data_IF_455151361068
#
_entry.id   IF_455151361068
#
_cell.length_a   1.000
_cell.length_b   1.000
_cell.length_c   1.000
_cell.angle_alpha   90.00
_cell.angle_beta   90.00
_cell.angle_gamma   90.00
#
_symmetry.space_group_name_H-M   'P 1'
#
loop_
_entity.id
_entity.type
_entity.pdbx_description
1 polymer ?
#
# COMPACT_ATOMS: atom_id res chain seq x y z
N UNK A 1 92.90 30.09 14.70
CA UNK A 1 91.52 30.91 14.87
C UNK A 1 91.60 29.68 16.43
N UNK A 2 91.92 30.39 18.06
CA UNK A 2 91.25 30.62 18.94
C UNK A 2 90.77 28.70 19.38
N UNK A 3 91.55 28.56 20.36
CA UNK A 3 91.45 27.95 22.07
C UNK A 3 90.00 28.23 22.39
N UNK A 4 89.35 27.54 23.40
CA UNK A 4 90.02 27.18 24.56
C UNK A 4 89.24 25.76 25.26
N UNK A 5 89.90 25.51 26.57
CA UNK A 5 89.27 24.17 27.07
C UNK A 5 88.18 24.66 28.14
N UNK A 6 86.81 23.61 28.91
CA UNK A 6 86.79 22.92 29.86
C UNK A 6 86.29 24.22 30.79
N UNK A 7 85.16 23.44 31.66
CA UNK A 7 85.08 22.72 32.84
C UNK A 7 83.88 21.94 33.15
N UNK A 8 84.44 20.99 34.10
CA UNK A 8 83.03 20.39 35.00
C UNK A 8 82.10 20.89 35.84
N UNK A 9 80.91 20.18 36.46
CA UNK A 9 80.43 19.89 37.48
C UNK A 9 79.56 20.85 37.94
N UNK A 10 78.37 21.10 38.68
CA UNK A 10 77.79 20.04 39.58
C UNK A 10 76.56 19.47 39.21
N UNK A 11 75.64 18.50 40.60
CA UNK A 11 74.81 18.23 40.90
C UNK A 11 74.28 19.52 41.61
N UNK A 12 73.18 19.85 41.83
CA UNK A 12 72.50 20.10 42.96
C UNK A 12 70.40 19.80 42.30
N UNK A 13 69.80 19.33 43.49
CA UNK A 13 68.54 19.07 43.81
C UNK A 13 67.46 19.77 43.86
N UNK A 14 65.98 19.87 43.62
CA UNK A 14 65.13 20.21 44.28
C UNK A 14 64.13 20.54 43.76
N UNK A 15 62.75 21.04 43.41
CA UNK A 15 61.52 20.61 43.84
C UNK A 15 60.35 20.49 43.12
N UNK A 16 59.39 19.57 43.45
CA UNK A 16 57.98 19.77 43.73
C UNK A 16 57.02 20.08 41.85
N UNK A 17 56.47 19.51 41.67
CA UNK A 17 55.29 20.39 40.52
C UNK A 17 53.88 19.20 40.27
N UNK A 18 53.47 19.22 41.40
CA UNK A 18 52.40 18.17 41.18
C UNK A 18 51.25 18.64 40.89
N UNK A 19 50.58 17.24 39.82
CA UNK A 19 49.46 17.05 39.39
C UNK A 19 48.05 18.56 39.51
N UNK A 20 47.82 19.36 38.81
CA UNK A 20 46.36 20.06 39.43
C UNK A 20 45.86 19.87 37.96
N UNK A 21 44.72 19.07 37.67
CA UNK A 21 44.07 18.57 36.21
C UNK A 21 44.13 17.59 36.25
N UNK A 22 42.49 17.06 37.07
CA UNK A 22 41.58 15.32 36.81
C UNK A 22 40.57 15.97 37.66
N UNK A 23 40.53 17.02 38.92
CA UNK A 23 39.33 17.20 39.72
C UNK A 23 37.90 17.46 38.80
N UNK A 24 38.02 18.64 37.83
CA UNK A 24 37.04 18.96 37.68
C UNK A 24 36.03 18.48 36.06
N UNK A 25 36.59 17.41 35.63
CA UNK A 25 35.85 16.59 35.12
C UNK A 25 35.19 15.13 35.38
N UNK A 26 35.43 15.14 36.72
CA UNK A 26 34.93 14.01 37.37
C UNK A 26 33.82 15.19 38.40
N UNK A 27 33.72 15.73 38.15
CA UNK A 27 32.69 16.59 39.25
C UNK A 27 31.40 17.31 38.06
N UNK A 28 32.24 17.28 36.98
CA UNK A 28 31.20 17.44 35.80
C UNK A 28 30.16 16.02 35.44
N UNK A 29 30.79 15.20 35.16
CA UNK A 29 30.13 13.81 34.83
C UNK A 29 29.23 13.54 35.92
N UNK A 30 29.51 13.98 37.71
CA UNK A 30 28.84 13.56 38.21
C UNK A 30 27.51 14.18 38.61
N UNK A 31 27.79 15.65 38.25
CA UNK A 31 26.78 16.32 38.09
C UNK A 31 25.64 16.32 37.20
N UNK A 32 25.99 15.83 35.92
CA UNK A 32 25.65 15.05 34.75
C UNK A 32 24.15 13.99 35.00
N UNK A 33 25.18 13.05 35.86
CA UNK A 33 24.88 11.76 36.02
C UNK A 33 23.49 11.78 37.44
N UNK A 34 23.76 12.95 38.23
CA UNK A 34 22.71 13.24 39.18
C UNK A 34 21.83 14.07 38.47
N UNK A 35 21.97 14.56 37.68
CA UNK A 35 20.66 15.44 36.42
C UNK A 35 20.08 14.64 35.85
N UNK A 36 20.13 13.50 35.11
CA UNK A 36 19.41 12.07 34.69
C UNK A 36 18.84 11.51 35.38
N UNK A 37 19.62 11.17 37.11
CA UNK A 37 18.90 10.24 37.59
C UNK A 37 17.66 11.11 38.70
N UNK A 38 18.09 12.13 38.64
CA UNK A 38 16.27 12.72 39.27
C UNK A 38 15.54 13.23 38.41
N UNK A 39 15.80 13.40 37.29
CA UNK A 39 14.75 14.02 36.49
C UNK A 39 13.72 12.86 35.85
N UNK A 40 14.12 10.69 36.29
CA UNK A 40 13.29 9.94 35.52
C UNK A 40 11.82 9.33 36.28
N UNK A 41 11.97 10.05 38.03
CA UNK A 41 11.20 9.75 38.93
C UNK A 41 10.09 10.36 38.96
N UNK A 42 10.45 11.73 38.23
CA UNK A 42 9.40 12.59 38.17
C UNK A 42 8.03 12.80 37.47
N UNK A 43 8.30 12.17 36.18
CA UNK A 43 7.53 11.78 35.37
C UNK A 43 6.95 10.51 35.46
N UNK A 44 5.75 10.95 36.34
CA UNK A 44 4.32 9.95 36.84
C UNK A 44 3.88 10.05 35.12
N UNK A 45 3.47 9.04 33.97
CA UNK A 45 2.76 9.29 33.41
C UNK A 45 1.16 9.23 33.92
N UNK A 46 0.33 10.13 34.14
CA UNK A 46 -1.38 10.22 34.12
C UNK A 46 -1.59 8.53 34.19
N UNK A 47 -2.16 7.68 34.48
CA UNK A 47 -3.49 6.73 34.05
C UNK A 47 -3.92 6.52 32.96
N UNK A 48 -3.93 6.10 32.44
CA UNK A 48 -4.64 6.34 30.77
C UNK A 48 -6.15 6.21 31.21
N UNK A 49 -6.98 6.83 31.05
CA UNK A 49 -8.46 6.92 31.07
C UNK A 49 -9.30 5.98 30.61
N UNK A 50 -8.87 4.46 30.88
CA UNK A 50 -9.27 3.36 30.15
C UNK A 50 -10.69 3.28 30.33
N UNK A 51 -11.52 3.63 31.96
CA UNK A 51 -13.13 3.38 31.39
C UNK A 51 -14.10 4.59 30.83
N UNK A 52 -12.94 6.04 30.26
CA UNK A 52 -13.69 6.93 30.27
C UNK A 52 -13.61 6.06 28.29
N UNK A 53 -12.57 5.46 27.79
CA UNK A 53 -12.56 4.95 26.82
C UNK A 53 -13.70 3.84 26.76
N UNK A 54 -13.86 3.03 27.63
CA UNK A 54 -14.83 1.83 27.42
C UNK A 54 -16.31 2.57 27.67
N UNK A 55 -16.18 3.58 28.42
CA UNK A 55 -17.90 4.01 28.32
C UNK A 55 -18.39 4.60 26.71
N UNK A 56 -17.12 5.07 25.89
CA UNK A 56 -17.69 5.63 24.79
C UNK A 56 -17.94 4.85 23.81
N UNK A 57 -16.81 3.73 23.86
CA UNK A 57 -16.66 2.22 23.14
C UNK A 57 -18.18 1.81 23.32
N UNK A 58 -19.06 1.69 24.08
CA UNK A 58 -20.19 1.06 25.07
C UNK A 58 -21.30 1.64 24.32
N UNK A 59 -21.47 3.23 23.98
CA UNK A 59 -22.25 3.90 23.72
C UNK A 59 -22.18 4.43 22.29
N UNK A 60 -21.57 3.95 21.47
CA UNK A 60 -21.20 3.80 19.95
C UNK A 60 -22.05 3.25 19.47
N UNK A 61 -21.17 1.63 20.28
CA UNK A 61 -22.21 0.29 20.08
C UNK A 61 -23.91 0.39 19.88
N UNK A 62 -24.26 0.90 21.21
CA UNK A 62 -26.05 1.14 21.17
C UNK A 62 -26.55 2.13 19.80
N UNK A 63 -25.85 3.22 19.62
CA UNK A 63 -26.30 3.98 18.47
C UNK A 63 -26.43 3.65 17.09
N UNK A 64 -25.39 2.16 17.01
CA UNK A 64 -25.41 1.55 15.63
C UNK A 64 -26.53 0.23 15.68
N UNK A 65 -26.76 -0.41 16.47
CA UNK A 65 -27.74 -1.38 16.51
C UNK A 65 -29.16 -0.71 16.57
N UNK A 66 -29.47 0.61 16.86
CA UNK A 66 -30.55 1.43 16.46
C UNK A 66 -30.74 1.83 15.41
N UNK A 67 -29.78 1.82 14.34
CA UNK A 67 -30.25 2.49 13.00
C UNK A 67 -30.43 1.18 12.12
N UNK A 68 -30.25 -0.12 12.26
CA UNK A 68 -30.58 -1.42 12.27
C UNK A 68 -31.43 -2.22 12.11
N UNK A 69 -32.93 -1.36 12.55
CA UNK A 69 -33.74 -1.81 12.88
C UNK A 69 -35.68 -1.46 12.34
N UNK A 70 -35.01 -0.29 11.11
CA UNK A 70 -35.77 0.01 11.04
C UNK A 70 -35.84 -0.26 9.00
N UNK A 71 -35.71 -1.03 8.56
CA UNK A 71 -35.60 -1.68 7.28
C UNK A 71 -36.98 -2.72 7.05
N UNK A 72 -36.45 -3.50 7.89
CA UNK A 72 -37.58 -4.72 7.34
C UNK A 72 -38.64 -4.97 7.38
N UNK A 73 -39.91 -4.08 7.32
CA UNK A 73 -41.16 -4.38 7.19
C UNK A 73 -41.75 -4.36 5.99
N UNK A 74 -41.36 -3.34 4.47
CA UNK A 74 -41.80 -2.52 3.72
C UNK A 74 -42.29 -3.88 2.12
N UNK A 75 -41.80 -5.25 1.72
CA UNK A 75 -42.27 -6.05 1.06
C UNK A 75 -42.48 -6.91 0.97
N UNK A 76 -44.40 -7.36 1.17
CA UNK A 76 -44.77 -8.62 1.02
C UNK A 76 -46.16 -8.47 0.25
N UNK A 77 -46.47 -7.45 -0.81
CA UNK A 77 -47.79 -7.54 -1.51
C UNK A 77 -47.19 -7.87 -3.13
N UNK A 78 -47.77 -9.14 -3.82
CA UNK A 78 -48.11 -8.94 -4.94
C UNK A 78 -49.02 -10.09 -5.19
N UNK A 79 -49.70 -9.57 -6.29
CA UNK A 79 -50.92 -11.01 -6.65
C UNK A 79 -50.68 -11.44 -7.93
N UNK A 80 -51.08 -12.52 -8.09
CA UNK A 80 -50.66 -12.91 -9.61
C UNK A 80 -52.14 -13.38 -10.44
N UNK A 81 -51.48 -12.55 -11.49
CA UNK A 81 -52.85 -13.12 -12.78
C UNK A 81 -52.34 -13.01 -13.75
N UNK A 82 -53.16 -13.89 -14.43
CA UNK A 82 -53.04 -14.67 -15.75
C UNK A 82 -53.78 -14.57 -16.87
N UNK A 83 -53.18 -15.51 -17.96
CA UNK A 83 -53.44 -15.31 -19.29
C UNK A 83 -54.32 -14.30 -20.56
N UNK A 84 -53.99 -14.47 -21.52
CA UNK A 84 -54.79 -15.32 -22.74
C UNK A 84 -53.50 -14.39 -24.02
N UNK A 85 -52.90 -15.45 -24.80
CA UNK A 85 -53.37 -16.25 -26.35
C UNK A 85 -53.66 -14.52 -27.63
N UNK A 86 -53.05 -14.72 -28.61
CA UNK A 86 -53.72 -15.53 -29.76
C UNK A 86 -52.12 -15.52 -30.87
N UNK A 87 -52.37 -16.88 -31.11
CA UNK A 87 -51.19 -17.01 -32.26
C UNK A 87 -52.35 -16.08 -33.84
N UNK A 88 -50.87 -16.26 -34.71
CA UNK A 88 -51.50 -16.69 -36.18
C UNK A 88 -50.05 -17.59 -36.69
N UNK A 89 -50.28 -18.39 -37.29
CA UNK A 89 -49.61 -19.31 -38.43
C UNK A 89 -49.75 -18.81 -39.77
N UNK A 90 -48.55 -19.10 -40.48
CA UNK A 90 -48.47 -19.28 -41.74
C UNK A 90 -47.34 -19.33 -42.61
N UNK A 91 -47.32 -21.33 -42.50
CA UNK A 91 -46.26 -21.98 -43.36
C UNK A 91 -45.87 -21.16 -44.85
N UNK A 92 -45.18 -21.90 -45.23
CA UNK A 92 -44.25 -22.40 -46.63
C UNK A 92 -43.83 -21.34 -47.63
N UNK A 93 -42.43 -21.75 -48.00
CA UNK A 93 -42.02 -23.43 -48.01
C UNK A 93 -40.52 -23.26 -48.72
N UNK A 94 -40.23 -23.50 -48.17
CA UNK A 94 -38.19 -24.73 -49.36
C UNK A 94 -37.99 -24.15 -50.34
N UNK A 95 -36.48 -23.39 -50.45
CA UNK A 95 -35.95 -23.52 -51.30
C UNK A 95 -34.45 -23.54 -51.52
N UNK A 96 -33.83 -24.49 -51.78
CA UNK A 96 -31.96 -24.78 -51.69
C UNK A 96 -31.48 -24.32 -52.65
N UNK A 97 -30.45 -23.49 -52.50
CA UNK A 97 -29.28 -22.95 -53.63
C UNK A 97 -28.34 -22.51 -53.32
N UNK A 98 -27.37 -22.87 -52.85
CA UNK A 98 -25.57 -22.04 -52.74
C UNK A 98 -25.56 -21.56 -54.37
N UNK A 99 -24.96 -20.76 -54.78
CA UNK A 99 -23.40 -20.79 -55.15
C UNK A 99 -22.83 -19.57 -54.59
N UNK A 100 -21.17 -19.89 -54.70
CA UNK A 100 -20.07 -19.16 -53.72
C UNK A 100 -20.08 -17.84 -55.31
N UNK A 101 -18.84 -17.49 -55.05
CA UNK A 101 -18.77 -15.80 -55.52
C UNK A 101 -18.18 -14.97 -56.57
N UNK A 102 -18.59 -13.80 -56.64
CA UNK A 102 -17.44 -12.83 -57.33
C UNK A 102 -18.24 -11.50 -56.85
N UNK A 103 -17.67 -10.81 -56.50
CA UNK A 103 -17.78 -9.32 -56.91
C UNK A 103 -16.86 -8.46 -56.16
N UNK A 104 -15.72 -7.92 -56.67
CA UNK A 104 -14.60 -7.12 -56.32
C UNK A 104 -15.63 -5.65 -56.17
N UNK A 105 -15.02 -5.32 -54.82
CA UNK A 105 -15.82 -3.81 -54.73
C UNK A 105 -14.55 -3.17 -53.57
N UNK A 106 -14.16 -2.28 -54.39
CA UNK A 106 -13.35 -0.88 -54.36
C UNK A 106 -12.76 -0.71 -52.51
N UNK A 107 -11.62 -0.70 -52.20
CA UNK A 107 -11.19 0.39 -51.30
C UNK A 107 -11.84 1.65 -50.87
N UNK A 108 -12.93 1.49 -50.17
CA UNK A 108 -13.35 2.60 -49.45
C UNK A 108 -12.34 3.08 -47.95
N UNK A 109 -11.60 4.06 -47.57
CA UNK A 109 -10.73 4.20 -46.95
C UNK A 109 -11.61 4.23 -45.87
N UNK A 110 -12.08 2.99 -44.91
CA UNK A 110 -12.86 3.33 -43.52
C UNK A 110 -11.77 4.85 -42.98
N UNK A 111 -12.54 5.70 -42.81
CA UNK A 111 -11.93 6.74 -41.25
C UNK A 111 -11.70 5.71 -40.29
N UNK A 112 -10.30 6.05 -39.86
CA UNK A 112 -9.92 5.22 -38.91
C UNK A 112 -10.31 5.74 -37.51
N UNK A 113 -10.92 4.94 -36.54
CA UNK A 113 -11.68 5.63 -35.49
C UNK A 113 -11.16 6.47 -34.65
N UNK A 114 -11.35 7.58 -34.44
CA UNK A 114 -10.29 8.40 -33.69
C UNK A 114 -10.49 7.80 -32.19
N UNK A 115 -9.52 6.82 -31.51
CA UNK A 115 -9.79 6.81 -30.57
C UNK A 115 -9.50 7.65 -29.28
N UNK A 116 -10.93 7.99 -28.81
CA UNK A 116 -10.97 9.09 -27.90
C UNK A 116 -10.21 8.27 -26.71
N UNK A 117 -9.53 9.39 -26.12
CA UNK A 117 -8.52 8.95 -24.99
C UNK A 117 -9.25 8.27 -23.99
N UNK A 118 -9.16 7.12 -23.17
CA UNK A 118 -10.06 6.55 -22.40
C UNK A 118 -10.51 7.42 -21.26
N UNK A 119 -11.80 7.34 -21.25
CA UNK A 119 -12.17 8.17 -19.99
C UNK A 119 -12.10 7.37 -18.61
N UNK A 120 -10.77 7.71 -17.93
CA UNK A 120 -10.95 6.61 -16.51
C UNK A 120 -9.22 6.51 -16.37
N UNK A 121 -9.08 6.08 -15.34
CA UNK A 121 -7.62 5.81 -15.14
C UNK A 121 -6.75 4.82 -16.55
N UNK A 122 -5.98 4.95 -16.28
CA UNK A 122 -5.17 3.85 -17.28
C UNK A 122 -4.96 2.26 -16.22
N UNK A 123 -5.29 1.24 -17.72
CA UNK A 123 -5.46 0.28 -16.78
C UNK A 123 -3.69 -0.46 -16.39
N UNK A 124 -3.57 -1.53 -15.84
CA UNK A 124 -2.56 -1.93 -15.61
C UNK A 124 -1.36 -2.35 -16.63
N UNK A 125 -0.06 -2.87 -17.10
CA UNK A 125 0.73 -3.05 -17.93
C UNK A 125 0.54 -4.81 -18.29
N UNK A 126 -0.16 -5.53 -17.39
CA UNK A 126 -0.05 -6.97 -17.70
C UNK A 126 -1.58 -7.39 -17.42
N UNK A 127 -2.86 -8.21 -17.92
CA UNK A 127 -3.71 -8.81 -17.36
C UNK A 127 -3.97 -9.32 -15.78
N UNK A 128 -2.70 -10.15 -15.81
CA UNK A 128 -2.76 -10.72 -14.29
C UNK A 128 -2.10 -9.82 -13.21
N UNK A 129 -2.45 -8.35 -13.15
CA UNK A 129 -2.52 -7.56 -12.37
C UNK A 129 -3.99 -7.26 -11.70
N UNK A 130 -5.49 -7.67 -12.75
CA UNK A 130 -7.02 -7.42 -12.48
C UNK A 130 -6.98 -8.91 -11.95
N UNK A 131 -7.36 -9.48 -10.97
CA UNK A 131 -7.36 -10.90 -9.80
C UNK A 131 -8.75 -11.02 -10.21
N UNK A 132 -8.93 -12.26 -9.80
CA UNK A 132 -10.17 -13.02 -9.21
C UNK A 132 -11.55 -12.56 -10.20
N UNK A 133 -11.44 -11.85 -11.27
CA UNK A 133 -12.58 -11.38 -12.24
C UNK A 133 -12.54 -10.60 -12.31
N UNK A 134 -11.89 -9.48 -11.32
CA UNK A 134 -12.38 -8.02 -11.12
C UNK A 134 -12.00 -7.17 -12.64
N UNK A 135 -12.45 -6.81 -13.10
CA UNK A 135 -12.74 -5.90 -14.72
C UNK A 135 -11.80 -4.64 -14.20
N UNK A 136 -11.23 -3.70 -15.45
CA UNK A 136 -10.66 -2.55 -14.89
C UNK A 136 -11.83 -1.53 -14.95
N UNK A 137 -12.98 -1.86 -14.82
CA UNK A 137 -14.13 -0.90 -15.18
C UNK A 137 -14.39 -1.12 -13.57
N UNK A 138 -14.62 -2.22 -13.00
CA UNK A 138 -14.91 -2.05 -11.73
C UNK A 138 -13.51 -1.80 -10.68
N UNK A 139 -12.71 -1.71 -11.17
CA UNK A 139 -11.61 -1.15 -10.50
C UNK A 139 -11.38 0.07 -10.43
N UNK A 140 -12.11 0.71 -11.68
CA UNK A 140 -11.91 2.35 -11.49
C UNK A 140 -12.74 3.03 -11.33
N UNK A 141 -13.97 2.03 -10.59
CA UNK A 141 -15.30 2.72 -10.05
C UNK A 141 -14.62 3.09 -8.56
N UNK A 142 -14.07 1.45 -8.42
CA UNK A 142 -13.76 1.59 -7.01
C UNK A 142 -13.00 3.15 -6.58
N UNK A 143 -11.46 3.22 -7.66
CA UNK A 143 -10.80 4.46 -6.97
C UNK A 143 -11.45 5.56 -7.47
N UNK A 144 -12.60 5.85 -8.19
CA UNK A 144 -13.38 7.13 -8.22
C UNK A 144 -14.11 7.14 -6.41
N UNK A 145 -14.80 6.15 -5.94
CA UNK A 145 -15.77 6.36 -5.03
C UNK A 145 -14.45 6.81 -4.02
N UNK A 146 -12.78 6.01 -3.54
CA UNK A 146 -12.34 6.33 -2.87
C UNK A 146 -11.79 7.94 -3.32
N UNK A 147 -11.54 8.86 -3.92
CA UNK A 147 -11.38 9.49 -4.33
C UNK A 147 -12.47 10.27 -3.82
N UNK A 148 -13.42 10.50 -4.08
CA UNK A 148 -14.76 10.98 -3.39
C UNK A 148 -15.14 11.18 -2.07
N UNK A 149 -14.40 9.65 -1.52
CA UNK A 149 -14.45 9.38 -0.29
C UNK A 149 -13.22 10.18 0.38
N UNK A 150 -12.66 10.26 0.35
CA UNK A 150 -11.37 11.14 0.50
C UNK A 150 -11.53 12.54 0.60
N UNK A 151 -12.06 13.13 -0.28
CA UNK A 151 -12.84 14.74 -0.43
C UNK A 151 -13.72 14.83 0.74
N UNK A 152 -14.73 13.94 0.84
CA UNK A 152 -15.55 14.01 1.80
C UNK A 152 -15.08 14.53 3.23
N UNK A 153 -13.84 13.25 3.73
CA UNK A 153 -13.18 13.53 4.85
C UNK A 153 -12.77 14.66 5.08
N UNK A 154 -11.92 14.97 3.81
CA UNK A 154 -11.05 16.40 4.29
C UNK A 154 -12.07 17.54 4.25
N UNK A 155 -13.51 17.55 3.61
CA UNK A 155 -14.26 18.54 4.27
C UNK A 155 -14.86 18.41 5.56
N UNK A 156 -14.91 17.22 6.09
CA UNK A 156 -15.04 17.22 7.16
C UNK A 156 -14.04 17.80 8.43
N UNK A 157 -13.02 17.74 8.08
CA UNK A 157 -12.02 18.08 8.40
C UNK A 157 -11.33 19.98 9.14
N UNK A 158 -11.41 20.46 10.07
CA UNK A 158 -10.61 21.88 10.05
C UNK A 158 -9.53 22.16 8.91
N UNK A 159 -9.40 23.23 8.60
CA UNK A 159 -9.37 23.92 7.29
C UNK A 159 -7.90 23.60 7.18
N UNK A 160 -6.95 23.82 8.29
CA UNK A 160 -5.59 23.86 8.73
C UNK A 160 -4.91 22.22 8.81
N UNK A 161 -5.69 21.30 8.74
CA UNK A 161 -5.59 20.16 9.09
C UNK A 161 -5.97 19.17 8.14
N UNK A 162 -6.76 19.73 6.25
CA UNK A 162 -6.66 19.31 5.58
C UNK A 162 -5.87 18.93 4.97
N UNK A 163 -5.13 17.83 3.97
CA UNK A 163 -4.69 17.65 3.08
C UNK A 163 -4.99 17.70 1.65
N UNK A 164 -3.98 18.34 1.10
CA UNK A 164 -4.38 18.31 -0.45
C UNK A 164 -5.34 17.36 -1.32
N UNK A 165 -5.95 17.73 -2.24
CA UNK A 165 -6.85 16.46 -2.99
C UNK A 165 -5.85 15.58 -3.47
N UNK A 166 -6.68 14.44 -3.79
CA UNK A 166 -5.92 13.81 -4.27
C UNK A 166 -5.68 13.91 -6.12
N UNK A 167 -6.72 14.68 -5.98
CA UNK A 167 -6.80 14.95 -8.10
C UNK A 167 -7.99 13.89 -8.45
N UNK A 168 -8.17 13.17 -9.61
CA UNK A 168 -9.28 13.36 -10.19
C UNK A 168 -8.78 11.47 -10.20
N UNK A 169 -9.34 10.37 -10.81
CA UNK A 169 -8.94 8.93 -11.47
C UNK A 169 -8.41 9.11 -12.81
N UNK A 170 -8.74 9.76 -13.84
CA UNK A 170 -8.01 9.87 -15.05
C UNK A 170 -6.19 10.04 -14.78
N UNK A 171 -5.84 10.64 -13.85
CA UNK A 171 -4.67 10.62 -13.28
C UNK A 171 -3.70 9.67 -12.98
N UNK A 172 -4.22 8.61 -12.48
CA UNK A 172 -3.69 7.87 -11.84
C UNK A 172 -4.07 6.07 -12.97
N UNK A 173 -3.18 5.55 -12.82
CA UNK A 173 -2.65 4.40 -12.80
C UNK A 173 -2.85 3.02 -12.65
N UNK A 174 -3.99 2.18 -12.43
CA UNK A 174 -4.37 1.18 -11.89
C UNK A 174 -3.20 -0.35 -12.30
N UNK A 175 -2.38 0.07 -10.76
CA UNK A 175 -2.03 -1.71 -10.93
C UNK A 175 -1.27 -2.52 -10.59
N UNK A 176 -2.84 -2.60 -9.59
CA UNK A 176 -3.23 -3.88 -9.09
C UNK A 176 -5.05 -4.25 -8.92
N UNK A 177 -5.45 -5.44 -8.66
CA UNK A 177 -6.75 -5.26 -8.35
C UNK A 177 -6.98 -6.33 -7.96
N UNK A 178 -7.61 -6.76 -6.59
CA UNK A 178 -7.39 -8.28 -6.03
C UNK A 178 -8.96 -8.33 -4.97
N UNK A 179 -9.32 -9.14 -4.56
CA UNK A 179 -10.33 -9.73 -3.83
C UNK A 179 -9.35 -9.60 -2.29
N UNK A 180 -10.20 -8.59 -2.16
CA UNK A 180 -9.77 -8.55 0.02
C UNK A 180 -10.77 -9.23 1.06
N UNK A 181 -9.94 -10.20 2.05
CA UNK A 181 -10.75 -11.14 2.95
C UNK A 181 -10.80 -10.02 4.12
N UNK A 182 -12.03 -9.90 4.80
CA UNK A 182 -12.42 -8.91 5.93
C UNK A 182 -11.54 -9.75 7.46
N UNK A 183 -11.35 -8.85 8.26
CA UNK A 183 -10.63 -9.50 9.58
C UNK A 183 -11.59 -9.02 10.53
N UNK A 184 -11.19 -8.99 11.65
CA UNK A 184 -12.15 -8.85 12.84
C UNK A 184 -12.07 -7.19 13.00
N UNK A 185 -11.08 -6.27 12.31
CA UNK A 185 -10.96 -4.94 12.57
C UNK A 185 -11.98 -4.28 11.48
N UNK A 186 -12.01 -4.90 10.55
CA UNK A 186 -13.05 -4.98 8.99
C UNK A 186 -13.54 -5.63 8.62
N UNK A 187 -14.70 -6.22 9.23
CA UNK A 187 -15.41 -7.22 8.65
C UNK A 187 -15.99 -7.48 7.57
N UNK A 188 -16.07 -8.33 6.69
CA UNK A 188 -16.42 -8.22 5.37
C UNK A 188 -15.38 -8.46 4.48
N UNK A 189 -15.80 -8.86 3.14
CA UNK A 189 -14.77 -9.22 1.95
C UNK A 189 -15.01 -8.31 0.92
N UNK A 190 -13.92 -8.08 0.33
CA UNK A 190 -14.99 -6.77 -1.09
C UNK A 190 -13.21 -6.75 -1.81
N UNK A 191 -13.08 -5.52 -2.50
CA UNK A 191 -11.67 -5.59 -3.22
C UNK A 191 -10.84 -4.54 -2.89
N UNK A 192 -9.61 -4.67 -3.04
CA UNK A 192 -8.32 -4.07 -2.93
C UNK A 192 -7.79 -3.68 -4.29
N UNK A 193 -8.27 -1.66 -4.57
CA UNK A 193 -7.91 -1.44 -5.64
C UNK A 193 -6.45 -0.36 -5.50
N UNK A 194 -5.36 -0.68 -6.17
CA UNK A 194 -4.36 -0.16 -6.04
C UNK A 194 -3.88 0.69 -7.40
N UNK A 195 -3.52 2.24 -6.88
CA UNK A 195 -3.45 3.07 -7.61
C UNK A 195 -2.32 3.91 -7.82
N UNK A 196 -2.02 4.27 -9.23
CA UNK A 196 -0.33 4.99 -8.28
C UNK A 196 -0.73 6.27 -9.78
N UNK A 197 0.36 7.31 -8.87
CA UNK A 197 -0.22 8.69 -10.07
C UNK A 197 1.52 9.19 -9.76
N UNK A 198 1.86 9.66 -11.00
CA UNK A 198 3.42 11.25 -11.08
C UNK A 198 2.49 12.03 -10.52
N UNK A 199 2.99 13.02 -9.50
CA UNK A 199 3.08 14.27 -9.54
C UNK A 199 3.51 15.16 -10.87
N UNK A 200 2.62 16.40 -11.70
CA UNK A 200 3.45 16.49 -12.77
C UNK A 200 4.32 17.04 -11.97
N UNK A 201 4.29 18.05 -10.82
CA UNK A 201 5.35 19.43 -10.28
C UNK A 201 6.61 18.91 -9.17
N UNK A 202 6.22 17.49 -8.54
CA UNK A 202 7.31 16.61 -8.29
C UNK A 202 8.11 15.47 -8.34
N UNK A 203 9.06 15.30 -8.21
CA UNK A 203 8.97 13.87 -8.73
C UNK A 203 8.38 12.35 -7.52
N UNK A 204 7.65 12.91 -6.68
CA UNK A 204 7.05 12.36 -5.87
C UNK A 204 5.57 11.28 -6.79
N UNK A 205 5.95 10.19 -6.23
CA UNK A 205 4.83 9.05 -6.74
C UNK A 205 3.72 9.23 -5.41
N UNK A 206 2.29 9.43 -5.79
CA UNK A 206 1.03 9.37 -5.30
C UNK A 206 0.56 7.70 -4.86
N UNK A 207 0.65 7.19 -4.18
CA UNK A 207 -0.13 5.98 -4.27
C UNK A 207 -0.80 5.85 -3.41
N UNK A 208 -1.96 4.71 -3.68
CA UNK A 208 -3.07 4.65 -2.94
C UNK A 208 -3.37 3.04 -2.82
N UNK A 209 -4.10 2.61 -1.85
CA UNK A 209 -4.89 1.23 -1.73
C UNK A 209 -5.88 1.57 -1.27
N UNK A 210 -6.90 1.76 -2.02
CA UNK A 210 -8.70 1.54 -1.81
C UNK A 210 -8.88 -0.09 -1.64
N UNK A 211 -9.98 0.01 -0.58
CA UNK A 211 -10.48 -1.34 0.12
C UNK A 211 -11.95 -0.57 -0.34
N UNK A 212 -12.66 -1.53 -1.10
CA UNK A 212 -14.00 -1.30 -1.12
C UNK A 212 -14.55 -2.55 -1.21
N UNK A 213 -16.24 -2.54 -0.62
CA UNK A 213 -16.77 -3.47 0.13
C UNK A 213 -18.20 -3.36 0.00
N UNK A 214 -18.89 -4.44 -0.29
CA UNK A 214 -20.68 -4.20 -0.83
C UNK A 214 -20.94 -2.49 -1.75
N UNK A 215 -19.85 -2.12 -2.68
CA UNK A 215 -19.68 -1.01 -3.35
C UNK A 215 -19.35 0.11 -2.69
N UNK A 216 -19.10 0.50 -1.09
CA UNK A 216 -18.68 1.08 -0.84
C UNK A 216 -17.36 1.32 -0.20
N UNK A 217 -16.51 2.56 -0.04
CA UNK A 217 -15.83 2.58 0.70
C UNK A 217 -15.45 2.16 1.90
N UNK A 218 -14.77 0.75 1.80
CA UNK A 218 -14.16 0.15 3.55
C UNK A 218 -12.98 1.12 4.36
N UNK A 219 -12.31 1.35 3.17
CA UNK A 219 -10.85 2.52 3.69
C UNK A 219 -10.56 3.03 2.28
N UNK A 220 -9.05 3.73 2.78
CA UNK A 220 -8.30 4.50 2.16
C UNK A 220 -6.59 4.58 2.82
N UNK A 221 -5.79 3.82 2.18
CA UNK A 221 -4.41 4.10 2.20
C UNK A 221 -3.89 5.05 1.52
N UNK A 222 -2.93 5.98 1.44
CA UNK A 222 -2.14 6.65 0.87
C UNK A 222 -0.66 7.29 1.53
N UNK A 223 0.06 7.38 0.39
CA UNK A 223 1.34 7.71 0.52
C UNK A 223 1.60 8.88 -0.54
N UNK A 224 2.08 10.22 0.12
CA UNK A 224 2.72 10.97 -0.94
C UNK A 224 4.06 11.44 -0.31
N UNK A 225 4.88 11.55 -1.15
CA UNK A 225 6.01 11.13 -1.45
C UNK A 225 7.12 10.17 -1.92
N UNK A 226 7.55 10.90 -2.97
CA UNK A 226 9.17 9.52 -3.45
C UNK A 226 9.44 8.93 -2.08
N UNK A 227 9.52 7.55 -2.10
CA UNK A 227 10.35 7.29 -0.95
C UNK A 227 11.74 7.73 -1.62
N UNK A 228 12.37 8.50 -0.12
CA UNK A 228 13.55 9.72 -1.18
C UNK A 228 14.48 8.35 -1.46
N UNK A 229 15.15 7.97 -2.28
CA UNK A 229 15.99 6.87 -3.40
C UNK A 229 16.61 6.85 -2.53
N UNK A 230 17.72 8.12 -1.95
CA UNK A 230 18.65 8.51 -1.42
C UNK A 230 18.93 7.20 -0.26
N UNK A 231 18.25 6.31 0.23
CA UNK A 231 18.30 5.00 1.24
C UNK A 231 17.93 3.86 0.56
N UNK A 232 16.71 4.02 -0.05
CA UNK A 232 16.12 3.22 -0.56
C UNK A 232 16.39 1.59 -1.58
N UNK A 233 17.41 1.64 -2.39
CA UNK A 233 17.87 0.92 -3.31
C UNK A 233 17.10 0.90 -4.51
N UNK A 234 17.57 0.45 -5.16
CA UNK A 234 16.92 0.17 -6.84
C UNK A 234 15.58 -0.54 -6.73
N UNK A 235 15.04 -1.38 -5.66
CA UNK A 235 14.07 -2.23 -5.58
C UNK A 235 13.36 -1.44 -4.06
N UNK A 236 12.30 -1.17 -4.08
CA UNK A 236 11.76 -0.68 -3.09
C UNK A 236 10.44 -0.84 -2.21
N UNK A 237 10.13 -1.81 -1.76
CA UNK A 237 8.64 -2.57 -1.49
C UNK A 237 7.76 -1.53 -0.67
N UNK A 238 6.60 -1.31 -0.67
CA UNK A 238 6.09 -0.49 -0.25
C UNK A 238 5.66 -0.59 1.53
N UNK A 239 6.23 0.29 1.94
CA UNK A 239 6.35 0.01 3.53
C UNK A 239 4.74 -0.10 4.21
N UNK A 240 3.93 0.63 3.30
CA UNK A 240 2.50 0.52 4.06
C UNK A 240 1.94 -0.64 3.27
N UNK A 241 2.13 -1.46 2.34
CA UNK A 241 1.66 -2.66 2.08
C UNK A 241 1.34 -3.80 2.53
N UNK A 242 1.46 -4.07 3.59
CA UNK A 242 0.88 -5.09 4.65
C UNK A 242 -0.21 -5.09 4.80
N UNK A 243 -0.94 -4.13 4.05
CA UNK A 243 -2.75 -4.55 4.11
C UNK A 243 -3.13 -5.51 2.65
N UNK A 244 -2.00 -5.63 2.17
CA UNK A 244 -2.12 -6.97 0.68
C UNK A 244 -1.44 -8.05 1.42
N UNK A 245 -1.09 -8.03 2.01
CA UNK A 245 -0.36 -9.83 2.06
C UNK A 245 -0.40 -10.20 3.72
N UNK A 246 -0.57 -9.32 4.59
CA UNK A 246 -0.94 -9.66 5.87
C UNK A 246 -2.34 -9.23 6.22
N UNK A 247 -3.72 -10.62 6.78
CA UNK A 247 -4.71 -10.19 6.72
C UNK A 247 -5.38 -9.58 7.99
N UNK A 248 -4.65 -9.63 9.09
CA UNK A 248 -4.87 -8.92 10.55
C UNK A 248 -3.93 -8.55 11.16
N UNK A 249 -3.39 -8.45 11.73
CA UNK A 249 -2.30 -7.21 12.94
C UNK A 249 -2.95 -8.12 14.36
N UNK A 250 -4.46 -8.07 14.29
CA UNK A 250 -5.08 -8.36 15.55
C UNK A 250 -5.15 -9.58 15.80
N UNK A 251 -5.07 -10.50 14.77
CA UNK A 251 -5.94 -11.89 14.53
C UNK A 251 -4.78 -13.00 15.17
N UNK A 252 -3.84 -12.30 15.07
CA UNK A 252 -2.38 -13.35 15.61
C UNK A 252 -2.55 -14.50 14.81
N UNK A 253 -2.42 -15.40 14.16
CA UNK A 253 -2.69 -16.90 14.16
C UNK A 253 -4.23 -17.64 13.30
N UNK A 254 -5.33 -16.61 13.03
CA UNK A 254 -6.48 -17.25 12.99
C UNK A 254 -6.90 -16.11 11.73
N UNK A 255 -6.36 -16.51 10.56
CA UNK A 255 -6.14 -16.28 9.14
C UNK A 255 -7.08 -17.04 8.58
N UNK A 256 -8.50 -16.31 7.77
CA UNK A 256 -9.38 -17.05 6.57
C UNK A 256 -8.69 -17.35 5.74
N UNK A 257 -8.46 -18.72 5.38
CA UNK A 257 -7.87 -19.13 4.02
C UNK A 257 -9.11 -19.81 3.41
N UNK A 258 -8.56 -19.67 1.53
CA UNK A 258 -7.15 -19.23 1.05
C UNK A 258 -7.25 -18.22 1.02
N UNK A 259 -6.15 -17.46 1.27
CA UNK A 259 -5.75 -16.13 1.46
C UNK A 259 -5.33 -15.03 -0.11
N UNK A 260 -5.85 -14.81 -0.42
CA UNK A 260 -5.78 -13.55 -1.48
C UNK A 260 -4.66 -12.72 -1.10
N UNK A 261 -3.59 -12.52 -1.39
CA UNK A 261 -2.11 -11.62 -1.05
C UNK A 261 -1.67 -10.95 -2.10
N UNK A 262 -1.25 -10.12 -2.36
CA UNK A 262 -0.17 -8.94 -3.32
C UNK A 262 0.82 -8.75 -2.41
N UNK A 263 1.50 -8.01 -3.14
CA UNK A 263 2.87 -6.67 -2.68
C UNK A 263 2.88 -6.17 -3.91
N UNK A 264 3.79 -4.88 -3.58
CA UNK A 264 3.77 -3.71 -4.65
C UNK A 264 4.93 -3.04 -4.10
N UNK A 265 5.98 -2.04 -5.11
CA UNK A 265 7.17 -1.07 -4.50
C UNK A 265 7.35 -0.59 -5.91
N UNK A 266 8.11 0.09 -5.27
CA UNK A 266 8.83 1.09 -6.21
C UNK A 266 10.51 0.28 -7.24
N UNK A 267 10.18 0.72 -8.07
CA UNK A 267 11.78 -0.29 -9.00
C UNK A 267 12.02 0.97 -9.69
N UNK A 268 13.64 1.22 -9.84
CA UNK A 268 13.95 2.00 -10.32
C UNK A 268 14.75 1.28 -12.20
N UNK A 269 14.67 2.21 -13.16
CA UNK A 269 14.63 1.90 -14.26
C UNK A 269 15.54 0.78 -14.57
N UNK A 270 16.81 0.70 -14.13
CA UNK A 270 17.85 -0.35 -14.33
C UNK A 270 18.02 -1.66 -13.59
N UNK A 271 16.77 -2.13 -12.59
CA UNK A 271 15.88 -3.12 -12.82
C UNK A 271 14.84 -4.13 -13.68
N UNK A 272 15.67 -5.30 -14.25
CA UNK A 272 14.95 -5.65 -14.96
C UNK A 272 14.14 -6.48 -14.47
N UNK A 273 14.49 -7.24 -13.72
CA UNK A 273 12.72 -8.24 -13.34
C UNK A 273 13.12 -8.13 -11.44
N UNK A 274 12.19 -8.49 -11.19
CA UNK A 274 11.63 -8.79 -9.40
C UNK A 274 11.10 -9.89 -9.35
N UNK A 275 11.83 -10.49 -8.30
CA UNK A 275 11.19 -11.99 -7.77
C UNK A 275 10.61 -11.58 -6.47
N UNK A 276 8.80 -12.20 -5.90
CA UNK A 276 8.95 -12.50 -4.90
C UNK A 276 8.21 -13.65 -4.51
N UNK A 277 8.89 -14.56 -3.55
CA UNK A 277 8.31 -15.68 -2.56
C UNK A 277 7.54 -15.35 -1.64
N UNK A 278 6.42 -16.01 -1.27
CA UNK A 278 5.82 -16.20 -0.41
C UNK A 278 5.02 -17.11 0.13
N UNK A 279 4.76 -17.68 1.23
CA UNK A 279 3.95 -18.92 1.37
C UNK A 279 4.88 -20.24 0.78
N UNK A 280 6.28 -20.22 0.41
CA UNK A 280 6.55 -21.11 -0.12
C UNK A 280 6.64 -21.37 -1.94
N UNK A 281 6.14 -20.19 -2.39
CA UNK A 281 5.61 -19.94 -3.81
C UNK A 281 6.32 -18.65 -4.13
N UNK A 282 7.03 -19.09 -5.60
CA UNK A 282 7.90 -17.61 -5.77
C UNK A 282 7.25 -17.22 -7.28
N UNK A 283 6.90 -16.00 -7.59
CA UNK A 283 6.76 -15.72 -8.71
C UNK A 283 7.61 -14.43 -9.27
N UNK A 284 7.27 -13.98 -10.43
CA UNK A 284 8.07 -13.02 -11.21
C UNK A 284 7.09 -11.86 -11.11
N UNK A 285 7.10 -10.42 -11.38
CA UNK A 285 6.35 -9.96 -10.56
C UNK A 285 6.18 -9.00 -11.94
N UNK A 286 5.11 -8.25 -12.10
CA UNK A 286 4.78 -7.36 -13.14
C UNK A 286 5.46 -6.21 -12.70
N UNK A 287 6.53 -5.70 -13.86
CA UNK A 287 6.92 -4.49 -13.99
C UNK A 287 6.18 -3.19 -14.88
N UNK A 288 5.09 -2.25 -13.81
CA UNK A 288 4.48 -1.42 -14.55
C UNK A 288 4.74 0.23 -13.94
N UNK A 289 5.40 0.78 -14.59
CA UNK A 289 5.46 2.43 -14.65
C UNK A 289 6.47 2.49 -13.35
N UNK A 290 7.43 1.89 -13.08
CA UNK A 290 8.50 2.44 -11.90
C UNK A 290 7.75 1.70 -10.91
N UNK A 291 7.06 0.84 -11.05
CA UNK A 291 6.28 -0.36 -9.69
C UNK A 291 6.44 -1.32 -10.11
N UNK A 292 7.30 -2.52 -9.09
CA UNK A 292 6.37 -3.74 -9.01
C UNK A 292 5.62 -4.43 -8.78
N UNK A 293 4.67 -5.53 -8.85
CA UNK A 293 3.57 -5.93 -8.46
C UNK A 293 3.82 -7.63 -8.57
N UNK A 294 3.24 -8.02 -7.44
CA UNK A 294 3.16 -9.73 -7.28
C UNK A 294 2.14 -9.99 -6.97
N UNK A 295 1.61 -11.65 -6.75
CA UNK A 295 0.31 -11.42 -6.15
C UNK A 295 0.17 -13.16 -5.70
N UNK A 296 -0.66 -13.56 -5.09
CA UNK A 296 -0.75 -15.04 -5.02
C UNK A 296 -2.24 -15.38 -3.90
N UNK A 297 -1.87 -16.90 -3.61
CA UNK A 297 -2.68 -17.41 -2.51
C UNK A 297 -1.99 -18.25 -2.23
N UNK A 298 -2.05 -17.64 -0.68
CA UNK A 298 -1.68 -18.69 0.68
C UNK A 298 -2.69 -19.82 0.75
N UNK A 299 -2.13 -20.92 1.19
CA UNK A 299 -3.51 -22.18 2.14
C UNK A 299 -2.77 -22.31 3.08
N UNK A 300 -1.86 -21.54 3.77
CA UNK A 300 -1.48 -21.51 5.11
C UNK A 300 -1.06 -20.25 5.68
N UNK A 301 -1.43 -20.26 6.85
CA UNK A 301 -0.77 -19.04 7.48
C UNK A 301 0.55 -19.09 7.72
N UNK A 302 1.44 -17.57 7.39
CA UNK A 302 2.89 -17.81 7.49
C UNK A 302 3.24 -16.49 8.52
N UNK A 303 4.57 -16.75 9.14
CA UNK A 303 4.90 -15.97 9.88
C UNK A 303 6.06 -14.87 9.25
N UNK A 304 6.53 -15.01 8.32
CA UNK A 304 7.40 -14.21 7.66
C UNK A 304 6.92 -12.98 6.44
N UNK A 305 6.86 -12.15 6.00
CA UNK A 305 6.32 -11.24 5.02
C UNK A 305 7.20 -11.99 3.87
N UNK A 306 6.32 -11.66 2.72
CA UNK A 306 6.63 -11.68 1.33
C UNK A 306 8.72 -11.42 1.09
N UNK A 307 9.09 -12.16 0.83
CA UNK A 307 11.12 -12.12 0.21
C UNK A 307 10.58 -11.29 -0.85
N UNK A 308 11.24 -10.31 -1.33
CA UNK A 308 11.27 -9.21 -2.44
C UNK A 308 12.89 -9.48 -3.13
N UNK A 309 12.84 -9.85 -4.32
CA UNK A 309 14.24 -9.50 -4.91
C UNK A 309 14.43 -8.91 -6.27
N UNK A 310 15.27 -8.33 -6.41
CA UNK A 310 15.26 -7.42 -7.32
C UNK A 310 16.35 -7.37 -8.37
N UNK A 311 16.70 -7.51 -9.73
CA UNK A 311 17.87 -7.87 -10.38
C UNK A 311 18.00 -6.54 -11.55
N UNK A 312 18.98 -6.65 -11.60
CA UNK A 312 19.37 -5.66 -13.48
C UNK A 312 19.59 -6.53 -14.23
N UNK A 313 19.69 -5.69 -15.52
CA UNK A 313 20.02 -6.83 -16.63
C UNK A 313 20.89 -7.52 -16.80
N UNK A 314 21.74 -7.65 -16.18
CA UNK A 314 22.95 -8.75 -16.29
C UNK A 314 22.30 -9.82 -15.22
N UNK A 315 21.53 -9.61 -14.67
CA UNK A 315 20.82 -10.70 -13.83
C UNK A 315 21.28 -11.10 -12.32
N UNK A 316 22.50 -9.71 -12.21
CA UNK A 316 22.85 -9.80 -10.43
C UNK A 316 21.54 -9.54 -9.96
N UNK A 317 21.31 -9.93 -8.69
CA UNK A 317 20.72 -9.31 -7.58
C UNK A 317 21.35 -8.23 -7.04
N UNK A 318 20.30 -6.99 -7.23
CA UNK A 318 20.69 -5.84 -6.46
C UNK A 318 19.92 -5.18 -5.42
N UNK A 319 19.07 -5.99 -5.58
CA UNK A 319 18.34 -5.62 -3.94
C UNK A 319 17.82 -7.06 -2.97
N UNK A 320 17.82 -7.17 -2.11
CA UNK A 320 17.22 -8.32 -1.30
C UNK A 320 16.85 -8.02 0.02
N UNK A 321 15.31 -8.64 0.45
CA UNK A 321 14.45 -8.04 1.43
C UNK A 321 14.94 -8.15 2.33
N UNK A 322 15.85 -9.86 2.26
CA UNK A 322 16.27 -10.35 3.97
C UNK A 322 17.77 -9.47 4.24
N UNK A 323 18.16 -8.61 3.32
CA UNK A 323 19.46 -8.14 3.59
C UNK A 323 19.08 -6.41 4.00
N UNK A 324 17.71 -6.26 3.89
CA UNK A 324 16.81 -5.11 3.88
C UNK A 324 17.15 -4.62 5.62
N UNK A 325 17.46 -3.65 6.26
CA UNK A 325 17.33 -3.39 7.68
C UNK A 325 15.95 -2.38 7.59
N UNK A 326 15.57 -2.02 6.74
CA UNK A 326 14.14 -0.79 6.93
C UNK A 326 12.67 -2.03 6.29
N UNK A 327 13.07 -3.28 6.00
CA UNK A 327 12.28 -4.21 5.75
C UNK A 327 11.59 -4.96 6.73
N UNK A 328 10.31 -4.93 7.19
CA UNK A 328 9.63 -5.88 7.97
C UNK A 328 9.84 -7.49 7.54
N UNK A 329 10.56 -8.13 8.03
CA UNK A 329 10.73 -9.54 7.77
C UNK A 329 9.64 -10.39 8.38
N UNK A 330 9.50 -10.28 9.13
CA UNK A 330 8.46 -11.12 10.59
C UNK A 330 6.54 -10.61 10.06
N UNK A 331 5.66 -11.60 10.37
CA UNK A 331 4.22 -10.90 11.07
C UNK A 331 3.88 -11.63 12.24
N UNK A 332 2.92 -10.99 12.86
CA UNK A 332 2.38 -11.43 14.05
C UNK A 332 1.76 -12.82 13.92
#
# INVERSE_FOLDING_TARGET
>A
MNEEQLPEQPEQSREAGQHVGNEHGKDFEAQVREMMAEDAYTIRPSSAPYPAIRRKGTIERRRRVAAAGAVLVALAVTPVAAYALNGNSGDGAVNTAAPLPSTSTSQGSAPTPVQSAPVGPAGPATPGQLLDGITLAQASEGLEKCLAYNRENQKAMPPNTRRPDLGDAADYRIILALNSTGDSNSPGDGINVVAVKQQPEQPQLIRLICNVKDGEVGGLNTSAGGLELDNGGPVMPDMNGGKLYQQSFIDKGNWKLPFRWGTIGQVESDVTRVTVSYGGSTSEAALDHGWFVASGTLNQQVTLAPHVKGYDNTGKVVYDSDSDTQYEKTLP
#
